data_IF_930712335769
#
_entry.id   IF_930712335769
#
_cell.length_a   1.000
_cell.length_b   1.000
_cell.length_c   1.000
_cell.angle_alpha   90.00
_cell.angle_beta   90.00
_cell.angle_gamma   90.00
#
_symmetry.space_group_name_H-M   'P 1'
#
loop_
_entity.id
_entity.type
_entity.pdbx_description
1 polymer ?
#
# COMPACT_ATOMS: atom_id res chain seq x y z
N UNK A 1 -18.12 10.86 -23.28
CA UNK A 1 -18.92 9.24 -22.61
C UNK A 1 -19.92 8.89 -22.43
N UNK A 2 -20.64 10.40 -22.64
CA UNK A 2 -22.03 10.29 -22.34
C UNK A 2 -22.75 9.42 -22.97
N UNK A 3 -22.72 9.54 -24.40
CA UNK A 3 -23.46 9.30 -25.93
C UNK A 3 -23.33 7.79 -25.73
N UNK A 4 -22.79 6.46 -25.22
CA UNK A 4 -23.03 5.42 -25.50
C UNK A 4 -23.70 4.41 -24.44
N UNK A 5 -25.09 5.46 -23.32
CA UNK A 5 -25.33 5.01 -22.66
C UNK A 5 -26.94 4.73 -23.08
N UNK A 6 -27.04 5.32 -24.30
CA UNK A 6 -28.70 5.70 -24.21
C UNK A 6 -29.45 4.73 -24.77
N UNK A 7 -28.84 3.50 -25.48
CA UNK A 7 -29.58 2.20 -25.73
C UNK A 7 -29.53 1.52 -25.26
N UNK A 8 -29.95 0.69 -24.11
CA UNK A 8 -29.90 -0.63 -23.54
C UNK A 8 -28.79 -1.70 -24.05
N UNK A 9 -27.76 -0.96 -24.69
CA UNK A 9 -26.78 -2.30 -25.10
C UNK A 9 -25.66 -2.27 -23.63
N UNK A 10 -25.78 -3.91 -23.25
CA UNK A 10 -24.85 -4.20 -22.19
C UNK A 10 -23.43 -4.37 -22.65
N UNK A 11 -22.64 -3.66 -21.78
CA UNK A 11 -21.09 -3.98 -22.11
C UNK A 11 -20.72 -5.27 -21.78
N UNK A 12 -20.40 -6.24 -23.29
CA UNK A 12 -20.27 -7.00 -23.03
C UNK A 12 -18.74 -7.69 -22.90
N UNK A 13 -18.16 -6.74 -23.09
CA UNK A 13 -16.40 -6.47 -22.71
C UNK A 13 -16.28 -5.00 -22.80
N UNK A 14 -14.98 -5.07 -22.38
CA UNK A 14 -14.01 -3.44 -22.32
C UNK A 14 -12.53 -3.97 -21.69
N UNK A 15 -11.99 -3.94 -23.25
CA UNK A 15 -10.15 -3.89 -22.84
C UNK A 15 -9.71 -2.60 -22.70
N UNK A 16 -8.54 -2.58 -21.65
CA UNK A 16 -8.01 -1.80 -21.07
C UNK A 16 -6.45 -1.76 -22.25
N UNK A 17 -6.25 -0.86 -22.90
CA UNK A 17 -4.64 -0.80 -23.64
C UNK A 17 -3.71 0.11 -23.08
N UNK A 18 -2.80 0.16 -22.53
CA UNK A 18 -1.39 0.75 -22.33
C UNK A 18 -1.05 1.13 -23.62
N UNK A 19 -0.05 2.56 -23.46
CA UNK A 19 0.70 3.05 -25.15
C UNK A 19 2.27 2.58 -24.23
N UNK A 20 3.17 2.22 -24.74
CA UNK A 20 4.49 2.88 -24.72
C UNK A 20 5.06 3.31 -25.73
N UNK A 21 6.18 4.58 -25.45
CA UNK A 21 7.17 4.39 -26.82
C UNK A 21 8.06 3.25 -27.37
N UNK A 22 8.12 3.66 -28.68
CA UNK A 22 8.87 2.44 -29.13
C UNK A 22 10.27 3.03 -30.15
N UNK A 23 11.33 2.73 -29.58
CA UNK A 23 12.64 2.97 -30.10
C UNK A 23 13.30 2.13 -30.96
N UNK A 24 14.34 3.23 -31.75
CA UNK A 24 14.95 2.10 -32.77
C UNK A 24 16.54 1.32 -32.19
N UNK A 25 16.98 1.07 -33.09
CA UNK A 25 18.35 0.52 -32.63
C UNK A 25 19.47 2.15 -32.05
N UNK A 26 18.98 3.22 -32.34
CA UNK A 26 20.00 4.37 -31.43
C UNK A 26 19.20 5.16 -30.16
N UNK A 27 17.95 4.32 -29.86
CA UNK A 27 17.64 4.61 -28.66
C UNK A 27 16.60 5.94 -28.97
N UNK A 28 16.25 6.39 -30.24
CA UNK A 28 15.61 7.54 -30.78
C UNK A 28 13.78 7.04 -30.78
N UNK A 29 13.15 7.95 -30.28
CA UNK A 29 11.85 7.14 -30.06
C UNK A 29 10.71 7.46 -31.84
N UNK A 30 10.41 6.08 -32.09
CA UNK A 30 9.77 6.37 -33.56
C UNK A 30 8.66 5.98 -33.40
N UNK A 31 7.96 6.01 -32.56
CA UNK A 31 6.24 5.68 -32.28
C UNK A 31 5.92 5.32 -31.17
N UNK A 32 4.81 4.93 -31.32
CA UNK A 32 3.91 4.34 -30.03
C UNK A 32 3.87 2.72 -30.48
N UNK A 33 3.70 1.73 -29.26
CA UNK A 33 3.14 0.68 -29.23
C UNK A 33 2.42 0.35 -28.24
N UNK A 34 1.33 -0.78 -28.75
CA UNK A 34 0.32 -0.97 -27.34
C UNK A 34 0.19 -1.70 -27.14
N UNK A 35 -0.37 -2.08 -25.58
CA UNK A 35 -0.14 -3.51 -24.88
C UNK A 35 -1.47 -3.57 -24.83
N UNK A 36 -2.26 -4.88 -24.11
CA UNK A 36 -3.38 -5.32 -23.59
C UNK A 36 -2.41 -5.08 -22.16
N UNK A 37 -3.24 -4.22 -20.96
CA UNK A 37 -3.19 -4.44 -19.67
C UNK A 37 -3.55 -6.11 -19.03
N UNK A 38 -4.34 -6.40 -19.95
CA UNK A 38 -4.58 -8.04 -18.86
C UNK A 38 -3.80 -8.80 -19.42
N UNK A 39 -3.00 -8.67 -20.66
CA UNK A 39 -1.95 -9.90 -21.41
C UNK A 39 -0.77 -9.88 -20.89
N UNK A 40 -0.30 -8.46 -21.15
CA UNK A 40 0.87 -8.15 -21.49
C UNK A 40 1.77 -6.99 -20.40
N UNK A 41 0.97 -6.50 -19.60
CA UNK A 41 1.40 -5.71 -18.47
C UNK A 41 1.85 -6.67 -17.45
N UNK A 42 2.57 -5.79 -16.28
CA UNK A 42 2.93 -6.35 -15.25
C UNK A 42 1.89 -6.26 -13.87
N UNK A 43 2.34 -7.29 -13.27
CA UNK A 43 1.46 -7.79 -11.99
C UNK A 43 1.23 -6.21 -11.34
N UNK A 44 2.33 -5.58 -11.36
CA UNK A 44 2.50 -4.14 -10.40
C UNK A 44 1.30 -3.49 -10.80
N UNK A 45 1.46 -3.05 -12.48
CA UNK A 45 0.79 -1.76 -12.93
C UNK A 45 -0.83 -2.59 -13.01
N UNK A 46 -1.05 -3.52 -13.16
CA UNK A 46 -2.40 -4.10 -13.48
C UNK A 46 -2.99 -3.69 -11.97
N UNK A 47 -2.19 -3.63 -10.85
CA UNK A 47 -3.30 -3.91 -9.01
C UNK A 47 -2.95 -2.03 -9.14
N UNK A 48 -2.20 -1.56 -9.42
CA UNK A 48 -2.11 0.36 -9.06
C UNK A 48 -2.78 0.33 -9.81
N UNK A 49 -3.13 0.13 -11.30
CA UNK A 49 -4.82 0.94 -11.84
C UNK A 49 -5.87 0.33 -11.84
N UNK A 50 -6.52 -1.23 -10.98
CA UNK A 50 -6.88 -1.64 -10.08
C UNK A 50 -7.46 -0.77 -9.07
N UNK A 51 -6.32 -0.36 -7.98
CA UNK A 51 -6.57 0.53 -6.95
C UNK A 51 -6.65 1.93 -7.42
N UNK A 52 -6.36 2.51 -8.14
CA UNK A 52 -6.18 3.83 -8.25
C UNK A 52 -7.74 4.27 -8.19
N UNK A 53 -9.03 3.85 -9.03
CA UNK A 53 -10.40 3.60 -8.84
C UNK A 53 -10.69 3.87 -7.13
N UNK A 54 -10.59 3.14 -6.28
CA UNK A 54 -11.25 3.02 -5.08
C UNK A 54 -10.24 4.39 -4.26
N UNK A 55 -9.26 4.23 -4.69
CA UNK A 55 -8.05 5.57 -3.60
C UNK A 55 -8.99 6.83 -4.07
N UNK A 56 -9.13 7.19 -5.84
CA UNK A 56 -9.56 8.60 -5.78
C UNK A 56 -10.92 8.45 -5.51
N UNK A 57 -12.04 7.83 -5.80
CA UNK A 57 -14.01 7.84 -5.04
C UNK A 57 -13.55 7.81 -3.49
N UNK A 58 -12.47 7.54 -2.46
CA UNK A 58 -12.29 7.47 -1.33
C UNK A 58 -11.75 9.12 -1.19
N UNK A 59 -10.71 9.19 -2.12
CA UNK A 59 -10.33 10.50 -1.35
C UNK A 59 -11.28 11.61 -1.83
N UNK A 60 -11.91 11.57 -2.75
CA UNK A 60 -13.32 12.65 -3.14
C UNK A 60 -14.35 12.77 -2.29
N UNK A 61 -14.40 11.57 -1.58
CA UNK A 61 -16.04 11.10 -0.70
C UNK A 61 -15.60 11.52 0.90
N UNK A 62 -14.19 11.24 1.15
CA UNK A 62 -14.02 11.80 2.74
C UNK A 62 -14.31 10.20 3.11
N UNK A 63 -14.24 9.02 2.69
CA UNK A 63 -14.65 7.31 2.79
C UNK A 63 -13.29 6.70 3.68
N UNK A 64 -13.71 5.50 4.21
CA UNK A 64 -12.64 4.82 4.70
C UNK A 64 -12.64 3.85 3.59
N UNK A 65 -11.11 3.26 3.02
CA UNK A 65 -10.37 2.75 2.47
C UNK A 65 -9.99 1.27 3.23
N UNK A 66 -10.38 0.16 3.34
CA UNK A 66 -9.25 -1.05 3.81
C UNK A 66 -9.09 -1.54 2.49
N UNK A 67 -7.87 -2.05 2.64
CA UNK A 67 -6.73 -2.80 1.54
C UNK A 67 -5.81 -3.73 2.74
N UNK A 68 -6.04 -5.02 2.13
CA UNK A 68 -5.40 -5.94 2.76
C UNK A 68 -4.03 -6.60 1.88
N UNK A 69 -2.80 -6.55 2.44
CA UNK A 69 -1.48 -6.27 1.64
C UNK A 69 -1.37 -5.27 0.88
N UNK A 70 -1.62 -4.13 1.15
CA UNK A 70 -1.08 -3.13 -0.22
C UNK A 70 -0.06 -3.03 -0.47
N UNK A 71 1.41 -4.03 -0.10
CA UNK A 71 2.27 -3.96 -0.95
C UNK A 71 2.30 -5.42 -1.79
N UNK A 72 1.56 -5.67 -1.66
CA UNK A 72 1.35 -7.38 -2.37
C UNK A 72 1.65 -6.68 -4.28
N UNK A 73 2.84 -6.86 -4.77
CA UNK A 73 2.53 -6.41 -6.07
C UNK A 73 3.24 -5.46 -6.73
N UNK A 74 2.64 -3.94 -5.29
CA UNK A 74 3.61 -3.06 -5.26
C UNK A 74 4.87 -2.59 -4.53
N UNK A 75 5.75 -1.91 -6.09
CA UNK A 75 7.05 -1.64 -5.15
C UNK A 75 6.83 -0.59 -4.00
N UNK A 76 7.65 -0.44 -2.93
CA UNK A 76 7.55 0.36 -1.74
C UNK A 76 7.39 1.57 -2.46
N UNK A 77 8.52 2.03 -2.63
CA UNK A 77 7.56 3.56 -3.09
C UNK A 77 6.70 4.10 -4.14
N UNK A 78 5.74 3.43 -4.55
CA UNK A 78 4.53 3.68 -5.01
C UNK A 78 3.70 3.61 -4.06
N UNK A 79 3.62 2.21 -3.05
CA UNK A 79 2.91 2.30 -1.24
C UNK A 79 3.14 3.57 -0.67
N UNK A 80 4.29 4.03 -0.72
CA UNK A 80 4.64 5.78 0.29
C UNK A 80 3.87 6.53 -0.52
N UNK A 81 3.93 6.67 -1.86
CA UNK A 81 3.28 7.75 -2.71
C UNK A 81 1.78 7.65 -2.26
N UNK A 82 1.45 6.40 -2.33
CA UNK A 82 -0.37 6.54 -2.32
C UNK A 82 -0.75 6.92 -0.20
N UNK A 83 0.16 6.29 0.40
CA UNK A 83 -0.05 7.14 2.06
C UNK A 83 -0.12 8.49 1.93
N UNK A 84 0.96 9.11 0.85
CA UNK A 84 1.31 10.46 0.67
C UNK A 84 -0.10 11.14 0.63
N UNK A 85 -0.60 10.51 -0.79
CA UNK A 85 -2.00 11.53 -0.73
C UNK A 85 -3.09 11.46 0.24
N UNK A 86 -3.30 10.28 0.99
CA UNK A 86 -4.04 10.67 2.03
C UNK A 86 -3.30 11.34 3.40
N UNK A 87 -2.35 11.27 3.92
CA UNK A 87 -1.88 12.51 4.68
C UNK A 87 -1.60 14.18 3.88
N UNK A 88 -1.90 14.08 3.00
CA UNK A 88 -2.16 15.60 2.59
C UNK A 88 -3.02 16.09 2.05
N UNK A 89 -3.18 17.52 2.70
CA UNK A 89 -4.96 17.90 3.08
C UNK A 89 -5.01 18.44 1.61
N UNK A 90 -4.37 19.06 0.70
CA UNK A 90 -4.74 19.37 -0.41
C UNK A 90 -5.00 18.36 -1.08
N UNK A 91 -4.61 17.08 -0.86
CA UNK A 91 -5.37 15.89 -1.76
C UNK A 91 -5.71 15.33 -1.47
N UNK A 92 -6.30 15.35 0.01
CA UNK A 92 -7.17 14.19 1.31
C UNK A 92 -8.25 15.67 1.51
N UNK A 93 -9.25 16.65 0.97
CA UNK A 93 -9.67 18.00 1.61
C UNK A 93 -10.51 17.62 2.77
N UNK A 94 -11.36 16.13 1.93
CA UNK A 94 -12.58 15.53 2.83
C UNK A 94 -12.35 14.70 4.16
N UNK A 95 -10.50 14.21 4.33
CA UNK A 95 -10.21 13.65 5.38
C UNK A 95 -10.86 12.52 5.90
N UNK A 96 -10.11 11.75 4.36
CA UNK A 96 -10.58 10.27 3.91
C UNK A 96 -9.52 9.52 4.55
N UNK A 97 -9.78 8.70 5.33
CA UNK A 97 -8.88 7.30 6.22
C UNK A 97 -8.77 6.23 5.10
N UNK A 98 -7.33 5.75 5.28
CA UNK A 98 -6.52 4.60 4.43
C UNK A 98 -6.00 3.46 5.88
N UNK A 99 -6.75 2.47 6.29
CA UNK A 99 -6.55 1.43 6.62
C UNK A 99 -5.67 0.42 6.15
N UNK A 100 -4.64 -0.47 6.28
CA UNK A 100 -3.76 -1.31 5.49
C UNK A 100 -3.19 -2.05 6.33
N UNK A 101 -3.22 -3.51 5.75
CA UNK A 101 -1.97 -4.55 6.22
C UNK A 101 -0.74 -4.58 4.81
N UNK A 102 -0.04 -5.22 5.71
CA UNK A 102 1.28 -4.86 4.98
C UNK A 102 2.57 -5.78 5.32
N UNK A 103 3.13 -6.77 4.87
CA UNK A 103 4.68 -7.34 4.93
C UNK A 103 5.91 -6.39 5.49
N UNK A 104 5.62 -5.55 4.46
CA UNK A 104 6.98 -4.61 4.13
C UNK A 104 7.26 -3.68 5.91
N UNK A 105 8.33 -4.19 6.55
CA UNK A 105 8.27 -4.17 8.09
C UNK A 105 9.61 -2.25 7.44
N UNK A 106 10.00 -1.85 6.45
CA UNK A 106 10.61 -1.05 5.79
C UNK A 106 9.93 0.12 6.82
N UNK A 107 8.65 0.11 7.02
CA UNK A 107 7.34 1.37 7.47
C UNK A 107 7.89 2.12 8.75
N UNK A 108 8.30 0.76 9.60
CA UNK A 108 8.51 0.80 10.87
C UNK A 108 9.81 2.03 10.82
N UNK A 109 10.85 2.08 10.13
CA UNK A 109 11.95 3.04 9.52
C UNK A 109 11.66 4.10 9.15
N UNK A 110 10.87 4.91 8.72
CA UNK A 110 9.92 5.93 8.16
C UNK A 110 8.74 6.87 9.42
N UNK A 111 9.51 7.59 10.47
CA UNK A 111 8.68 8.48 11.86
C UNK A 111 8.45 9.44 10.79
N UNK A 112 8.30 10.04 9.65
CA UNK A 112 7.61 10.89 8.82
C UNK A 112 6.32 10.42 7.80
N UNK A 113 6.40 9.22 8.09
CA UNK A 113 5.17 8.33 6.97
C UNK A 113 4.27 7.93 8.27
N UNK A 114 4.20 7.52 9.14
CA UNK A 114 3.44 6.96 10.80
C UNK A 114 3.69 7.35 12.29
N UNK A 115 3.35 8.01 12.80
CA UNK A 115 2.89 7.93 14.46
C UNK A 115 2.88 6.81 15.00
N UNK A 116 3.54 6.26 15.60
CA UNK A 116 3.10 5.56 16.63
C UNK A 116 2.30 4.96 16.86
N UNK A 117 1.09 5.52 17.57
CA UNK A 117 -0.55 5.50 17.46
C UNK A 117 -1.06 4.56 15.98
N UNK A 118 -0.65 5.02 14.59
CA UNK A 118 -0.69 4.76 13.43
C UNK A 118 -0.40 3.40 13.30
N UNK A 119 0.62 3.00 13.63
CA UNK A 119 1.13 1.54 13.63
C UNK A 119 0.88 0.63 14.72
N UNK A 120 0.33 -0.71 13.80
CA UNK A 120 -0.31 -1.41 14.90
C UNK A 120 -0.03 -2.97 14.53
N UNK A 121 0.24 -3.63 15.54
CA UNK A 121 0.80 -5.04 15.33
C UNK A 121 -0.23 -6.33 15.67
N UNK A 122 -0.10 -7.37 14.92
CA UNK A 122 -0.92 -8.58 14.92
C UNK A 122 -0.22 -10.34 15.14
N UNK A 123 -0.53 -10.28 16.76
CA UNK A 123 0.29 -11.48 17.06
C UNK A 123 -0.80 -12.74 17.15
N UNK A 124 -0.37 -13.97 16.71
CA UNK A 124 -1.13 -15.17 17.27
C UNK A 124 -0.86 -15.79 18.77
N UNK A 125 -1.63 -15.47 19.76
CA UNK A 125 -1.05 -16.37 20.75
C UNK A 125 -1.06 -18.02 20.95
N UNK A 126 -1.24 -18.68 21.92
CA UNK A 126 -0.60 -19.97 22.10
C UNK A 126 -2.11 -20.75 21.96
N UNK A 127 -3.12 -20.04 22.39
CA UNK A 127 -4.20 -20.52 21.80
C UNK A 127 -4.52 -20.57 19.94
N UNK A 128 -3.81 -19.45 19.56
CA UNK A 128 -3.99 -19.79 17.99
C UNK A 128 -4.90 -18.58 17.86
N UNK A 129 -5.52 -17.25 19.05
CA UNK A 129 -6.39 -16.45 18.66
C UNK A 129 -5.26 -15.36 18.51
N UNK A 130 -5.80 -14.38 17.62
CA UNK A 130 -5.02 -13.06 17.02
C UNK A 130 -5.45 -12.17 18.06
N UNK A 131 -3.80 -11.18 19.01
CA UNK A 131 -4.11 -10.36 19.37
C UNK A 131 -3.54 -9.12 18.35
N UNK A 132 -4.26 -7.90 18.66
CA UNK A 132 -4.11 -6.83 17.72
C UNK A 132 -3.62 -5.55 18.90
N UNK A 133 -2.13 -4.76 18.91
CA UNK A 133 -2.06 -3.74 20.04
C UNK A 133 -1.25 -3.03 19.37
N UNK A 134 -1.15 -1.58 19.94
CA UNK A 134 -0.14 -0.23 18.83
C UNK A 134 0.95 -0.30 19.70
N UNK A 135 1.55 0.09 18.54
CA UNK A 135 3.45 0.47 18.96
C UNK A 135 3.38 1.70 20.04
N UNK A 136 2.45 2.28 20.36
CA UNK A 136 2.27 3.32 21.33
C UNK A 136 2.14 2.36 22.81
N UNK A 137 2.14 1.41 22.76
CA UNK A 137 1.77 0.40 23.88
C UNK A 137 3.06 0.44 24.54
N UNK A 138 4.08 0.09 23.57
CA UNK A 138 5.69 -0.51 24.06
C UNK A 138 6.30 1.55 24.57
N UNK A 139 5.85 2.01 25.39
CA UNK A 139 6.94 2.81 25.97
C UNK A 139 8.81 2.56 26.56
N UNK A 140 8.53 1.54 27.07
CA UNK A 140 10.01 1.51 27.00
C UNK A 140 10.56 0.24 26.49
N UNK A 141 12.09 -0.13 25.67
CA UNK A 141 12.32 -0.95 24.80
C UNK A 141 12.90 -2.06 25.81
N UNK A 142 13.39 -3.17 25.68
CA UNK A 142 14.34 -4.32 25.95
C UNK A 142 15.07 -3.88 27.34
N UNK A 143 15.59 -2.42 27.24
CA UNK A 143 17.08 -2.06 27.76
C UNK A 143 15.92 -1.30 29.19
N UNK A 144 14.93 -1.08 29.34
CA UNK A 144 14.29 0.45 30.27
C UNK A 144 14.20 1.37 29.44
N UNK A 145 14.71 1.97 28.24
CA UNK A 145 14.39 2.94 27.93
C UNK A 145 13.88 3.60 26.87
N UNK A 146 13.02 4.54 27.22
CA UNK A 146 12.06 5.45 26.12
C UNK A 146 12.16 5.02 24.82
N UNK A 147 11.29 4.02 24.24
CA UNK A 147 10.93 4.09 22.38
C UNK A 147 10.79 5.45 21.89
N UNK A 148 11.29 5.70 20.94
CA UNK A 148 11.34 7.09 20.58
C UNK A 148 10.88 7.00 18.87
N UNK A 149 10.57 7.52 18.42
CA UNK A 149 10.07 7.41 16.77
C UNK A 149 11.51 7.58 15.97
N UNK A 150 12.31 8.12 16.50
CA UNK A 150 13.71 7.94 15.99
C UNK A 150 14.23 7.11 16.52
N UNK A 151 14.34 6.21 17.26
CA UNK A 151 14.97 5.02 17.48
C UNK A 151 14.81 4.25 16.22
N UNK A 152 15.75 2.94 15.55
CA UNK A 152 15.41 2.35 14.59
C UNK A 152 14.23 1.12 14.75
N UNK A 153 12.86 1.54 14.40
CA UNK A 153 12.24 0.39 15.04
C UNK A 153 11.57 -0.62 14.33
N UNK A 154 12.28 -0.66 12.83
CA UNK A 154 12.27 -1.37 11.90
C UNK A 154 13.54 -2.85 12.37
N UNK A 155 14.74 -2.65 13.13
CA UNK A 155 15.91 -3.47 13.70
C UNK A 155 15.31 -3.54 15.52
N UNK A 156 14.26 -3.53 16.15
CA UNK A 156 13.65 -3.57 17.26
C UNK A 156 12.82 -4.56 17.04
N UNK A 157 11.63 -4.63 16.21
CA UNK A 157 10.86 -5.22 15.57
C UNK A 157 11.41 -6.75 14.91
N UNK A 158 12.51 -6.31 14.38
CA UNK A 158 13.04 -7.62 13.80
C UNK A 158 14.16 -8.51 15.09
N UNK A 159 14.39 -8.15 16.14
CA UNK A 159 14.83 -8.58 17.24
C UNK A 159 13.68 -9.33 18.43
N UNK A 160 12.10 -9.31 17.79
CA UNK A 160 10.92 -9.49 18.53
C UNK A 160 10.99 -8.36 19.90
N UNK A 161 11.37 -7.21 19.64
CA UNK A 161 11.10 -6.27 20.77
C UNK A 161 9.44 -6.28 20.93
N UNK A 162 8.44 -5.93 19.64
CA UNK A 162 7.42 -5.69 19.56
C UNK A 162 6.28 -7.22 19.40
N UNK A 163 6.85 -7.54 19.89
CA UNK A 163 6.25 -9.58 19.00
C UNK A 163 6.12 -9.58 17.79
N UNK A 164 5.15 -10.07 17.20
CA UNK A 164 4.34 -10.01 15.93
C UNK A 164 5.47 -10.38 15.02
N UNK A 165 6.53 -11.48 15.52
CA UNK A 165 7.19 -12.04 14.06
C UNK A 165 7.63 -12.97 13.90
N UNK A 166 7.44 -14.04 12.84
CA UNK A 166 6.88 -15.29 12.45
C UNK A 166 8.24 -15.70 13.14
N UNK A 167 7.36 -17.52 14.15
CA UNK A 167 8.61 -18.27 14.87
C UNK A 167 8.53 -19.59 13.67
N UNK A 168 9.71 -19.78 12.81
CA UNK A 168 9.62 -20.33 11.77
C UNK A 168 10.18 -21.88 12.63
N UNK A 169 10.42 -21.91 13.46
CA UNK A 169 10.86 -23.79 13.79
C UNK A 169 11.98 -24.10 14.12
N UNK A 170 12.63 -25.01 14.11
CA UNK A 170 13.57 -25.47 13.26
C UNK A 170 13.15 -26.64 12.35
N UNK A 171 14.02 -26.54 11.30
CA UNK A 171 13.47 -27.20 10.04
C UNK A 171 14.16 -28.20 9.53
#
# INVERSE_FOLDING_TARGET
>A
MEKILSGGARITSSDIQTSHKKFDADNNATGATYFSLNTDESQGTKKFLALSAPILDTLKSGKILLIDEIDASLHPMLTEGLIKLFHNAENNPFNAQLIFTTHDVSFLSRPQLFGRDQIWFTEKNLYGSTELYSLLEFRKNSKGKDVRSTDNLEKHYLQGQFGAVPYLGDF
#
